data_IF_060570361518
#
_entry.id   IF_060570361518
#
_cell.length_a   1.000
_cell.length_b   1.000
_cell.length_c   1.000
_cell.angle_alpha   90.00
_cell.angle_beta   90.00
_cell.angle_gamma   90.00
#
_symmetry.space_group_name_H-M   'P 1'
#
loop_
_entity.id
_entity.type
_entity.pdbx_description
1 polymer ?
#
# COMPACT_ATOMS: atom_id res chain seq x y z
N UNK A 1 -18.24 23.47 47.24
CA UNK A 1 -17.64 22.16 47.71
C UNK A 1 -16.29 21.34 46.63
N UNK A 2 -15.55 21.93 47.63
CA UNK A 2 -13.97 21.01 46.72
C UNK A 2 -13.72 19.58 46.31
N UNK A 3 -13.83 19.00 45.37
CA UNK A 3 -13.12 17.95 45.21
C UNK A 3 -11.93 17.69 45.13
N UNK A 4 -11.37 17.03 46.13
CA UNK A 4 -9.57 16.77 46.25
C UNK A 4 -9.86 15.76 45.40
N UNK A 5 -8.77 15.69 44.47
CA UNK A 5 -7.89 14.81 43.63
C UNK A 5 -6.68 14.37 44.29
N UNK A 6 -7.13 12.66 44.87
CA UNK A 6 -5.98 12.12 45.48
C UNK A 6 -4.97 11.57 44.70
N UNK A 7 -3.78 11.33 44.49
CA UNK A 7 -2.65 11.03 43.48
C UNK A 7 -2.30 9.97 44.66
N UNK A 8 -2.41 8.30 44.28
CA UNK A 8 -1.59 7.09 45.00
C UNK A 8 -0.32 7.77 44.71
N UNK A 9 0.42 7.83 45.26
CA UNK A 9 2.30 6.77 44.91
C UNK A 9 2.17 5.57 45.69
N UNK A 10 3.21 5.11 44.93
CA UNK A 10 3.57 3.63 44.97
C UNK A 10 4.48 3.11 46.11
N UNK A 11 4.02 2.94 47.56
CA UNK A 11 5.07 2.34 48.27
C UNK A 11 5.91 1.36 47.68
N UNK A 12 7.12 1.12 47.28
CA UNK A 12 8.04 0.21 47.26
C UNK A 12 8.86 -0.37 48.14
N UNK A 13 8.58 -1.32 49.21
CA UNK A 13 9.25 -1.52 50.24
C UNK A 13 10.03 -3.05 50.01
N UNK A 14 11.05 -2.47 49.20
CA UNK A 14 12.37 -3.37 49.13
C UNK A 14 13.25 -3.81 50.47
N UNK A 15 13.30 -5.02 50.96
CA UNK A 15 14.59 -5.05 51.64
C UNK A 15 16.00 -4.58 51.50
N UNK A 16 16.43 -3.67 52.37
CA UNK A 16 17.63 -2.95 52.38
C UNK A 16 18.95 -4.09 51.73
N UNK A 17 18.66 -5.39 51.76
CA UNK A 17 20.14 -5.96 51.30
C UNK A 17 19.80 -6.47 49.62
N UNK A 18 18.38 -6.28 49.03
CA UNK A 18 18.34 -6.57 48.13
C UNK A 18 18.64 -5.43 46.80
N UNK A 19 18.45 -4.70 47.59
CA UNK A 19 18.83 -2.89 46.50
C UNK A 19 20.27 -2.88 46.73
N UNK A 20 21.18 -2.86 47.79
CA UNK A 20 22.34 -3.29 47.29
C UNK A 20 22.63 -4.17 46.01
N UNK A 21 22.22 -5.56 46.17
CA UNK A 21 22.97 -6.28 44.96
C UNK A 21 22.38 -5.72 43.68
N UNK A 22 21.04 -5.61 43.61
CA UNK A 22 20.51 -4.83 42.43
C UNK A 22 21.64 -3.81 42.00
N UNK A 23 21.69 -2.85 42.90
CA UNK A 23 22.59 -1.78 42.46
C UNK A 23 24.30 -1.73 41.89
N UNK A 24 24.32 -3.04 42.42
CA UNK A 24 25.76 -3.56 41.78
C UNK A 24 26.08 -4.40 40.43
N UNK A 25 24.68 -4.90 40.63
CA UNK A 25 24.71 -5.37 39.18
C UNK A 25 24.14 -4.00 37.88
N UNK A 26 23.28 -3.09 38.35
CA UNK A 26 23.15 -2.01 37.18
C UNK A 26 24.59 -1.12 37.47
N UNK A 27 25.11 -1.03 38.13
CA UNK A 27 26.44 -0.17 37.98
C UNK A 27 27.76 -1.47 37.02
N UNK A 28 27.40 -2.63 37.02
CA UNK A 28 28.23 -3.58 36.06
C UNK A 28 27.50 -3.27 34.63
N UNK A 29 26.51 -3.37 34.53
CA UNK A 29 25.73 -3.50 33.28
C UNK A 29 26.22 -2.15 32.33
N UNK A 30 26.43 -0.94 33.42
CA UNK A 30 26.46 0.49 32.85
C UNK A 30 28.04 0.63 32.60
N UNK A 31 28.74 0.21 33.36
CA UNK A 31 30.32 -0.16 33.07
C UNK A 31 30.46 -0.82 32.06
N UNK A 32 29.40 -1.78 31.84
CA UNK A 32 30.08 -2.81 30.61
C UNK A 32 29.70 -1.87 28.97
N UNK A 33 28.65 -1.16 29.31
CA UNK A 33 28.19 -0.29 28.32
C UNK A 33 29.14 0.50 27.52
N UNK A 34 29.31 1.19 28.55
CA UNK A 34 30.55 2.44 29.02
C UNK A 34 31.70 2.14 27.86
N UNK A 35 32.33 0.80 28.13
CA UNK A 35 33.64 0.16 27.36
C UNK A 35 33.42 -0.45 26.54
N UNK A 36 32.19 -0.97 25.87
CA UNK A 36 31.48 -1.24 24.88
C UNK A 36 31.79 -0.07 23.59
N UNK A 37 31.18 1.18 24.07
CA UNK A 37 30.79 1.90 23.47
C UNK A 37 31.99 2.96 23.19
N UNK A 38 33.22 3.25 24.10
CA UNK A 38 34.80 3.52 23.91
C UNK A 38 35.59 2.32 23.22
N UNK A 39 35.22 1.54 22.73
CA UNK A 39 35.71 0.42 21.85
C UNK A 39 35.36 0.56 20.90
N UNK A 40 34.01 0.72 20.68
CA UNK A 40 33.38 1.19 19.46
C UNK A 40 33.97 2.74 18.38
N UNK A 41 34.18 3.32 19.44
CA UNK A 41 34.28 4.97 19.06
C UNK A 41 35.89 4.94 19.00
N UNK A 42 36.78 3.81 19.67
CA UNK A 42 38.25 3.94 19.33
C UNK A 42 38.70 3.18 17.69
N UNK A 43 37.70 2.80 17.37
CA UNK A 43 38.23 1.50 15.90
C UNK A 43 38.20 2.94 15.09
N UNK A 44 39.59 2.66 14.58
CA UNK A 44 40.42 3.65 13.41
C UNK A 44 39.27 3.19 12.36
N UNK A 45 38.63 4.44 12.12
CA UNK A 45 37.66 4.79 11.01
C UNK A 45 38.57 3.79 9.59
N UNK A 46 37.62 2.85 9.01
CA UNK A 46 38.26 2.13 7.46
C UNK A 46 37.55 3.15 6.71
N UNK A 47 38.76 2.93 5.78
CA UNK A 47 38.85 3.69 4.55
C UNK A 47 37.29 4.08 3.52
N UNK A 48 37.25 5.46 3.81
CA UNK A 48 36.34 5.90 2.69
C UNK A 48 37.08 6.07 1.29
N UNK A 49 37.30 4.54 0.66
CA UNK A 49 37.53 4.55 -0.61
C UNK A 49 36.39 3.88 -1.64
N UNK A 50 35.17 4.77 -1.47
CA UNK A 50 34.25 5.28 -2.52
C UNK A 50 33.75 6.34 -2.86
N UNK A 51 34.69 7.01 -3.08
CA UNK A 51 33.95 8.29 -3.49
C UNK A 51 34.99 9.09 -4.87
N UNK A 52 35.01 7.98 -5.53
CA UNK A 52 35.99 9.14 -6.85
C UNK A 52 36.04 8.20 -7.97
N UNK A 53 34.92 8.55 -9.09
CA UNK A 53 34.94 8.02 -10.42
C UNK A 53 33.47 9.00 -11.07
N UNK A 54 33.79 9.91 -11.04
CA UNK A 54 33.40 10.98 -11.88
C UNK A 54 34.27 12.38 -11.79
N UNK A 55 35.30 12.12 -12.53
CA UNK A 55 36.11 13.23 -13.08
C UNK A 55 35.87 13.47 -14.47
N UNK A 56 34.82 14.69 -14.75
CA UNK A 56 35.20 15.20 -15.85
C UNK A 56 35.56 16.60 -15.80
N UNK A 57 36.74 16.26 -16.66
CA UNK A 57 37.16 17.68 -16.94
C UNK A 57 36.90 18.70 -17.35
N UNK A 58 36.19 19.52 -16.80
CA UNK A 58 35.97 21.24 -17.39
C UNK A 58 36.44 22.70 -17.53
N UNK A 59 37.88 21.88 -18.46
CA UNK A 59 38.48 23.26 -18.80
C UNK A 59 37.54 24.43 -19.71
N UNK A 60 37.32 25.76 -18.32
CA UNK A 60 36.43 26.76 -19.25
C UNK A 60 37.05 27.31 -20.56
N UNK A 61 36.60 27.42 -21.42
CA UNK A 61 37.01 28.27 -22.62
C UNK A 61 35.88 29.27 -23.01
N UNK A 62 35.35 30.15 -22.44
CA UNK A 62 34.27 31.12 -23.15
C UNK A 62 34.31 30.84 -24.36
N UNK A 63 32.87 31.14 -25.32
CA UNK A 63 32.46 31.80 -26.29
C UNK A 63 31.43 31.18 -26.81
N UNK A 64 30.35 32.27 -26.86
CA UNK A 64 29.11 32.33 -27.91
C UNK A 64 28.00 31.99 -27.85
N UNK A 65 26.94 32.60 -27.56
CA UNK A 65 25.49 31.83 -27.22
C UNK A 65 25.04 31.06 -28.16
N UNK A 66 24.37 29.76 -27.93
CA UNK A 66 23.49 29.24 -28.34
C UNK A 66 22.57 28.16 -27.36
N UNK A 67 21.38 28.29 -28.02
CA UNK A 67 19.98 28.39 -27.26
C UNK A 67 19.62 27.15 -26.57
N UNK A 68 19.99 26.12 -25.87
CA UNK A 68 19.52 25.34 -25.06
C UNK A 68 18.24 24.74 -25.66
N UNK A 69 18.87 24.10 -27.12
CA UNK A 69 17.38 22.97 -27.44
C UNK A 69 17.44 22.06 -26.73
N UNK A 70 16.44 21.63 -26.24
CA UNK A 70 15.58 20.17 -25.28
C UNK A 70 15.74 19.61 -26.64
N UNK A 71 16.90 18.13 -26.00
CA UNK A 71 16.82 16.83 -26.95
C UNK A 71 15.61 16.25 -27.56
N UNK A 72 15.56 16.08 -29.08
CA UNK A 72 14.65 15.48 -29.69
C UNK A 72 14.17 14.33 -29.16
N UNK A 73 13.05 13.88 -28.96
CA UNK A 73 12.58 12.15 -28.32
C UNK A 73 13.51 11.32 -29.00
N UNK A 74 14.13 11.14 -30.27
CA UNK A 74 14.73 10.33 -30.96
C UNK A 74 16.69 10.10 -29.71
N UNK A 75 16.81 11.36 -28.87
CA UNK A 75 18.13 11.26 -28.27
C UNK A 75 17.98 10.70 -26.56
N UNK A 76 16.90 9.98 -26.41
CA UNK A 76 16.63 9.34 -25.47
C UNK A 76 17.14 7.67 -25.90
N UNK A 77 17.92 7.53 -25.08
CA UNK A 77 18.29 5.82 -25.40
C UNK A 77 17.42 5.13 -24.60
N UNK A 78 16.46 4.47 -25.48
CA UNK A 78 14.93 3.77 -24.67
C UNK A 78 15.46 2.83 -23.71
N UNK A 79 15.90 2.48 -22.66
CA UNK A 79 16.01 1.98 -21.51
C UNK A 79 15.63 0.48 -21.77
N UNK A 80 16.16 -0.61 -22.51
CA UNK A 80 15.24 -1.76 -22.63
C UNK A 80 15.10 -1.89 -23.54
N UNK A 81 14.98 -1.42 -24.97
CA UNK A 81 14.86 -1.42 -26.44
C UNK A 81 16.56 -1.88 -26.90
N UNK A 82 16.94 -3.33 -27.09
CA UNK A 82 17.67 -3.42 -27.94
C UNK A 82 18.36 -4.94 -27.55
N UNK A 83 19.58 -5.66 -27.54
CA UNK A 83 20.00 -6.63 -27.15
C UNK A 83 21.00 -6.44 -26.07
N UNK A 84 20.92 -6.90 -24.42
CA UNK A 84 21.73 -6.44 -23.83
C UNK A 84 23.20 -6.93 -24.29
N UNK A 85 24.25 -6.99 -23.03
CA UNK A 85 25.62 -7.01 -23.65
C UNK A 85 26.21 -8.57 -24.29
N UNK A 86 25.06 -9.65 -23.75
CA UNK A 86 24.84 -11.47 -24.05
C UNK A 86 24.62 -11.41 -25.76
N UNK A 87 23.87 -10.16 -26.26
CA UNK A 87 23.17 -10.46 -27.55
C UNK A 87 21.88 -10.72 -27.05
N UNK A 88 21.40 -11.09 -26.09
CA UNK A 88 19.27 -10.85 -25.61
C UNK A 88 18.71 -10.12 -25.83
N UNK A 89 17.70 -10.25 -26.30
CA UNK A 89 16.54 -8.75 -26.17
C UNK A 89 15.38 -9.53 -25.61
N UNK A 90 15.64 -8.55 -24.96
CA UNK A 90 13.91 -8.47 -24.09
C UNK A 90 12.03 -8.92 -25.18
N UNK A 91 11.81 -9.76 -25.01
CA UNK A 91 10.76 -9.69 -25.93
C UNK A 91 9.21 -9.44 -25.03
N UNK A 92 8.99 -7.84 -25.48
CA UNK A 92 7.51 -7.62 -24.00
C UNK A 92 6.35 -8.17 -24.69
N UNK A 93 6.20 -9.03 -26.25
CA UNK A 93 5.00 -9.52 -26.31
C UNK A 93 4.13 -10.54 -25.54
N UNK A 94 3.19 -10.42 -25.04
CA UNK A 94 2.63 -11.51 -24.33
C UNK A 94 2.61 -12.95 -24.64
N UNK A 95 3.15 -13.54 -23.95
CA UNK A 95 3.44 -15.18 -24.39
C UNK A 95 2.30 -15.67 -24.73
N UNK A 96 2.30 -16.83 -25.36
CA UNK A 96 0.89 -17.70 -25.86
C UNK A 96 1.50 -18.97 -24.79
N UNK A 97 2.79 -19.17 -24.45
CA UNK A 97 2.93 -20.18 -23.46
C UNK A 97 4.10 -19.45 -21.77
N UNK A 98 3.25 -18.73 -20.84
CA UNK A 98 4.11 -18.08 -20.13
C UNK A 98 4.87 -18.85 -19.28
N UNK A 99 5.93 -18.88 -19.01
CA UNK A 99 6.76 -19.27 -17.84
C UNK A 99 6.37 -18.91 -16.68
N UNK A 100 6.78 -19.66 -15.66
CA UNK A 100 6.47 -19.81 -14.23
C UNK A 100 6.04 -18.68 -13.55
N UNK A 101 7.38 -17.59 -13.83
CA UNK A 101 7.11 -15.86 -13.21
C UNK A 101 6.53 -14.96 -13.89
N UNK A 102 6.49 -15.29 -15.39
CA UNK A 102 5.52 -14.56 -16.01
C UNK A 102 3.86 -13.89 -15.18
N UNK A 103 3.50 -12.68 -15.10
CA UNK A 103 2.69 -12.39 -15.02
C UNK A 103 1.13 -12.95 -15.63
N UNK A 104 0.44 -12.64 -14.79
CA UNK A 104 -1.33 -13.21 -15.79
C UNK A 104 -1.36 -12.96 -17.01
N UNK A 105 -1.26 -13.91 -17.74
CA UNK A 105 -2.03 -13.35 -19.76
C UNK A 105 -3.13 -12.91 -19.56
N UNK A 106 -3.66 -11.98 -20.76
CA UNK A 106 -4.68 -11.72 -20.68
C UNK A 106 -5.98 -12.87 -20.74
N UNK A 107 -5.45 -13.87 -21.38
CA UNK A 107 -6.21 -15.09 -21.66
C UNK A 107 -6.35 -15.68 -20.42
N UNK A 108 -5.63 -15.71 -19.20
CA UNK A 108 -5.55 -16.11 -18.18
C UNK A 108 -6.53 -15.19 -17.19
N UNK A 109 -6.64 -14.11 -16.98
CA UNK A 109 -6.98 -13.54 -16.24
C UNK A 109 -9.09 -13.56 -17.17
N UNK A 110 -9.09 -13.52 -18.20
CA UNK A 110 -10.37 -13.89 -18.20
C UNK A 110 -11.04 -14.52 -18.12
N UNK A 111 -10.44 -16.08 -18.16
CA UNK A 111 -10.83 -17.20 -17.61
C UNK A 111 -10.68 -17.65 -16.27
N UNK A 112 -9.90 -17.27 -15.38
CA UNK A 112 -10.05 -16.92 -14.29
C UNK A 112 -11.06 -16.18 -13.39
N UNK A 113 -11.40 -14.72 -14.53
CA UNK A 113 -13.03 -14.09 -13.94
C UNK A 113 -13.63 -14.89 -14.63
N UNK A 114 -14.34 -15.84 -15.57
CA UNK A 114 -15.22 -16.08 -16.23
C UNK A 114 -15.63 -17.38 -14.93
N UNK A 115 -14.55 -17.79 -14.23
CA UNK A 115 -15.25 -19.02 -13.44
C UNK A 115 -15.16 -18.69 -12.55
N UNK A 116 -14.62 -17.46 -11.87
CA UNK A 116 -15.40 -16.51 -10.55
C UNK A 116 -16.55 -16.20 -10.50
N UNK A 117 -16.99 -15.84 -11.72
CA UNK A 117 -18.49 -15.22 -12.02
C UNK A 117 -19.64 -16.53 -12.00
N UNK A 118 -18.66 -17.75 -12.67
CA UNK A 118 -19.64 -18.48 -12.76
C UNK A 118 -20.25 -19.81 -11.18
N UNK A 119 -18.82 -19.40 -10.57
CA UNK A 119 -19.09 -20.40 -8.97
C UNK A 119 -20.24 -19.88 -8.31
N UNK A 120 -20.87 -21.09 -7.69
CA UNK A 120 -21.98 -20.69 -7.44
C UNK A 120 -21.88 -20.14 -5.57
N UNK A 121 -20.26 -20.37 -5.25
CA UNK A 121 -19.65 -20.38 -3.59
C UNK A 121 -19.25 -18.98 -3.65
N UNK A 122 -18.32 -18.75 -4.87
CA UNK A 122 -18.32 -17.08 -4.78
C UNK A 122 -18.91 -16.24 -5.44
N UNK A 123 -19.93 -16.70 -6.46
CA UNK A 123 -20.52 -15.58 -7.23
C UNK A 123 -20.25 -14.09 -7.48
N UNK A 124 -18.84 -13.83 -8.15
CA UNK A 124 -18.02 -12.82 -7.88
C UNK A 124 -19.05 -11.77 -9.31
N UNK A 125 -19.29 -10.63 -9.01
CA UNK A 125 -20.03 -9.68 -9.68
C UNK A 125 -19.43 -9.96 -11.19
N UNK A 126 -20.39 -9.62 -12.09
CA UNK A 126 -19.45 -10.07 -13.69
C UNK A 126 -19.44 -8.32 -14.00
N UNK A 127 -18.11 -8.45 -14.67
CA UNK A 127 -17.92 -7.25 -15.45
C UNK A 127 -18.55 -6.21 -16.01
N UNK A 128 -20.06 -7.11 -16.44
CA UNK A 128 -21.60 -6.40 -17.31
C UNK A 128 -21.58 -5.62 -16.29
N UNK A 129 -21.86 -6.32 -15.01
CA UNK A 129 -22.91 -5.46 -13.68
C UNK A 129 -21.62 -4.57 -13.16
N UNK A 130 -20.27 -4.55 -13.53
CA UNK A 130 -19.88 -3.64 -12.87
C UNK A 130 -20.42 -2.63 -12.33
N UNK A 131 -21.02 -1.47 -13.18
CA UNK A 131 -21.86 -0.35 -12.88
C UNK A 131 -22.19 -0.22 -11.40
N UNK A 132 -23.00 -1.55 -11.12
CA UNK A 132 -24.29 -1.62 -10.26
C UNK A 132 -23.60 -2.17 -8.69
N UNK A 133 -22.30 -2.19 -8.62
CA UNK A 133 -21.31 -2.75 -7.42
C UNK A 133 -21.38 -2.08 -6.18
N UNK A 134 -22.43 -2.62 -5.69
CA UNK A 134 -21.76 -1.72 -4.30
C UNK A 134 -21.10 -2.46 -3.08
N UNK A 135 -20.99 -2.11 -1.89
CA UNK A 135 -20.20 -2.36 -1.29
C UNK A 135 -20.44 -3.83 -0.34
N UNK A 136 -22.37 -3.88 -0.33
CA UNK A 136 -22.80 -5.39 -0.06
C UNK A 136 -22.55 -6.70 -1.48
N UNK A 137 -21.83 -6.27 -2.18
CA UNK A 137 -21.47 -7.22 -3.31
C UNK A 137 -20.20 -8.01 -3.02
N UNK A 138 -20.28 -9.16 -3.64
CA UNK A 138 -18.99 -9.88 -4.00
C UNK A 138 -18.22 -10.19 -5.17
N UNK A 139 -17.03 -8.99 -5.09
CA UNK A 139 -16.63 -8.47 -5.96
C UNK A 139 -14.71 -9.00 -6.06
N UNK A 140 -14.14 -9.05 -7.68
CA UNK A 140 -12.36 -9.37 -7.70
C UNK A 140 -11.66 -7.74 -7.49
N UNK A 141 -11.46 -7.89 -6.34
CA UNK A 141 -10.44 -6.58 -5.72
C UNK A 141 -9.22 -7.11 -6.80
N UNK A 142 -8.94 -7.39 -6.36
CA UNK A 142 -7.34 -7.87 -7.41
C UNK A 142 -7.07 -9.48 -7.55
N UNK A 143 -6.28 -9.70 -8.84
CA UNK A 143 -5.90 -10.78 -9.17
C UNK A 143 -4.35 -10.85 -9.58
N UNK A 144 -3.23 -11.83 -8.82
CA UNK A 144 -2.13 -11.79 -9.50
C UNK A 144 -1.94 -13.17 -9.78
N UNK A 145 -0.80 -13.51 -10.09
CA UNK A 145 0.29 -14.61 -10.16
C UNK A 145 0.81 -14.92 -8.66
N UNK A 146 0.19 -15.96 -8.85
CA UNK A 146 0.60 -16.90 -7.35
C UNK A 146 2.20 -17.68 -7.92
N UNK A 147 3.43 -17.30 -7.00
CA UNK A 147 4.23 -17.52 -7.66
C UNK A 147 4.58 -19.06 -6.78
N UNK A 148 5.07 -20.19 -8.11
CA UNK A 148 5.35 -21.36 -7.19
C UNK A 148 6.41 -21.27 -6.38
N UNK A 149 6.53 -22.91 -5.41
CA UNK A 149 7.39 -23.01 -4.73
C UNK A 149 8.60 -23.21 -5.59
N UNK A 150 9.79 -22.65 -4.24
CA UNK A 150 11.20 -22.31 -4.73
C UNK A 150 11.45 -23.54 -5.34
N UNK A 151 11.44 -24.69 -4.81
CA UNK A 151 12.18 -26.10 -5.15
C UNK A 151 11.06 -26.50 -6.39
N UNK A 152 10.09 -26.35 -6.93
CA UNK A 152 9.45 -26.72 -8.19
C UNK A 152 9.82 -26.04 -9.06
N UNK A 153 10.15 -24.59 -8.49
CA UNK A 153 10.90 -23.97 -10.14
C UNK A 153 12.36 -24.17 -9.95
N UNK A 154 13.04 -24.43 -9.40
CA UNK A 154 14.33 -24.65 -9.37
C UNK A 154 14.66 -26.27 -9.95
N UNK A 155 13.52 -27.26 -9.78
CA UNK A 155 13.61 -28.37 -10.58
C UNK A 155 13.11 -28.00 -12.05
N UNK A 156 12.78 -27.20 -12.36
CA UNK A 156 12.25 -26.96 -14.01
C UNK A 156 13.64 -26.65 -14.40
N UNK A 157 13.96 -25.53 -13.77
CA UNK A 157 14.39 -24.19 -14.17
C UNK A 157 15.89 -25.04 -14.45
N UNK A 158 16.36 -25.83 -13.74
CA UNK A 158 17.77 -26.58 -13.56
C UNK A 158 17.77 -27.63 -13.67
N UNK A 159 16.71 -28.55 -12.91
CA UNK A 159 16.71 -30.39 -13.41
C UNK A 159 16.19 -30.82 -14.04
N UNK A 160 15.80 -29.73 -15.85
CA UNK A 160 14.98 -29.94 -17.05
C UNK A 160 13.55 -30.89 -16.33
N UNK A 161 12.74 -30.45 -15.28
CA UNK A 161 11.51 -31.18 -14.37
C UNK A 161 10.95 -30.06 -15.84
N UNK A 162 8.89 -30.71 -15.43
CA UNK A 162 8.25 -30.45 -15.84
C UNK A 162 7.67 -28.75 -14.85
N UNK A 163 7.35 -27.64 -16.01
CA UNK A 163 7.30 -26.57 -15.53
C UNK A 163 5.67 -26.48 -14.77
N UNK A 164 6.35 -25.77 -13.13
CA UNK A 164 4.82 -25.71 -12.28
C UNK A 164 3.80 -25.39 -12.83
N UNK A 165 3.04 -25.95 -12.42
CA UNK A 165 1.53 -25.52 -11.94
C UNK A 165 1.08 -24.37 -12.27
N UNK A 166 1.03 -22.97 -12.88
CA UNK A 166 0.76 -21.87 -12.84
C UNK A 166 -1.03 -21.74 -11.75
N UNK A 167 -0.94 -20.75 -11.05
CA UNK A 167 -1.91 -20.65 -10.17
C UNK A 167 -2.31 -18.71 -10.18
N UNK A 168 -3.76 -18.13 -10.02
CA UNK A 168 -3.89 -17.15 -9.54
C UNK A 168 -4.04 -16.83 -7.88
N UNK A 169 -3.64 -15.98 -7.50
CA UNK A 169 -3.98 -15.47 -6.04
C UNK A 169 -5.27 -14.31 -6.71
N UNK A 170 -6.31 -14.38 -5.90
CA UNK A 170 -7.42 -13.50 -6.41
C UNK A 170 -7.95 -13.18 -4.83
N UNK A 171 -8.12 -11.70 -4.42
CA UNK A 171 -7.97 -11.50 -3.50
C UNK A 171 -9.64 -10.42 -3.63
N UNK A 172 -10.89 -11.19 -2.64
CA UNK A 172 -12.16 -11.10 -2.98
C UNK A 172 -12.90 -10.44 -1.90
N UNK A 173 -13.54 -9.20 -2.44
CA UNK A 173 -14.05 -8.92 -1.24
C UNK A 173 -15.94 -9.31 -1.16
N UNK A 174 -16.12 -9.38 -0.10
CA UNK A 174 -16.92 -10.71 -0.18
C UNK A 174 -17.92 -9.79 0.69
N UNK A 175 -18.69 -8.30 0.56
CA UNK A 175 -20.17 -7.78 0.94
C UNK A 175 -20.97 -8.55 1.26
N UNK A 176 -21.40 -9.24 0.24
CA UNK A 176 -22.53 -10.36 0.55
C UNK A 176 -22.31 -11.17 1.14
N UNK A 177 -21.68 -11.38 2.17
CA UNK A 177 -21.47 -12.24 3.67
C UNK A 177 -22.02 -11.67 4.89
N UNK A 178 -22.50 -11.88 5.80
CA UNK A 178 -22.59 -12.12 7.15
C UNK A 178 -22.16 -12.62 8.00
N UNK A 179 -20.45 -11.87 8.62
CA UNK A 179 -20.39 -11.05 8.88
C UNK A 179 -19.88 -10.96 7.18
N UNK A 180 -19.27 -9.47 6.55
CA UNK A 180 -18.84 -9.51 5.34
C UNK A 180 -17.16 -9.72 5.81
N UNK A 181 -16.58 -10.17 4.56
CA UNK A 181 -15.21 -10.33 4.83
C UNK A 181 -14.17 -10.18 3.50
N UNK A 182 -12.84 -10.10 3.70
CA UNK A 182 -12.25 -9.81 2.48
C UNK A 182 -11.59 -11.49 1.99
N UNK A 183 -11.34 -12.08 1.88
CA UNK A 183 -10.80 -13.51 1.34
C UNK A 183 -10.03 -13.63 0.49
N UNK A 184 -8.92 -14.40 0.29
CA UNK A 184 -7.60 -14.51 -0.40
C UNK A 184 -7.93 -16.22 -1.03
N UNK A 185 -7.95 -16.06 -2.34
CA UNK A 185 -8.39 -17.70 -3.10
C UNK A 185 -7.26 -17.87 -3.75
N UNK A 186 -6.56 -19.21 -3.86
CA UNK A 186 -5.69 -19.48 -4.83
C UNK A 186 -6.48 -20.19 -6.17
N UNK A 187 -6.36 -19.79 -6.74
CA UNK A 187 -6.94 -20.25 -8.20
C UNK A 187 -6.52 -21.24 -9.46
N UNK A 188 -6.58 -22.05 -9.91
CA UNK A 188 -6.24 -22.61 -10.39
C UNK A 188 -6.03 -24.82 -11.16
N UNK A 189 -5.41 -24.92 -11.88
CA UNK A 189 -4.27 -24.72 -12.62
C UNK A 189 -4.47 -23.55 -13.58
N UNK A 190 -4.12 -22.81 -14.20
CA UNK A 190 -4.14 -21.73 -15.50
C UNK A 190 -3.79 -21.98 -16.69
N UNK A 191 -4.19 -21.96 -18.16
CA UNK A 191 -5.53 -21.34 -18.20
C UNK A 191 -6.40 -21.92 -17.69
N UNK A 192 -7.03 -22.90 -17.59
CA UNK A 192 -8.08 -23.99 -17.59
C UNK A 192 -8.18 -23.63 -15.75
N UNK A 193 -9.08 -22.75 -14.98
CA UNK A 193 -9.49 -22.27 -13.63
C UNK A 193 -10.25 -23.97 -13.23
N UNK A 194 -9.44 -24.66 -12.33
CA UNK A 194 -10.80 -26.01 -12.02
C UNK A 194 -11.10 -25.93 -10.64
N UNK A 195 -10.59 -25.27 -10.03
CA UNK A 195 -10.87 -24.78 -8.29
C UNK A 195 -10.36 -23.79 -7.96
N UNK A 196 -10.74 -23.28 -7.07
CA UNK A 196 -10.17 -22.17 -5.68
C UNK A 196 -10.80 -22.53 -4.66
N UNK A 197 -9.67 -22.24 -3.83
CA UNK A 197 -9.67 -22.41 -2.43
C UNK A 197 -9.17 -21.05 -1.65
N UNK A 198 -9.71 -21.38 -0.74
CA UNK A 198 -8.90 -20.26 0.49
C UNK A 198 -7.40 -20.46 0.80
N UNK A 199 -6.43 -19.47 0.85
CA UNK A 199 -5.33 -19.16 0.96
C UNK A 199 -5.19 -20.42 2.43
N UNK A 200 -4.36 -20.61 2.81
CA UNK A 200 -4.12 -21.35 4.13
C UNK A 200 -2.38 -20.68 4.75
N UNK A 201 -2.28 -20.72 5.60
CA UNK A 201 -0.69 -20.57 6.49
C UNK A 201 -1.15 -19.21 7.49
N UNK A 202 -2.61 -18.10 7.25
CA UNK A 202 -2.47 -17.33 7.33
C UNK A 202 -3.69 -16.76 7.97
N UNK A 203 -4.20 -16.08 8.72
CA UNK A 203 -5.39 -15.47 9.22
C UNK A 203 -6.21 -15.14 7.52
N UNK A 204 -7.23 -15.62 7.22
CA UNK A 204 -7.73 -15.96 5.89
C UNK A 204 -9.13 -16.69 6.47
N UNK A 205 -10.48 -16.11 6.17
CA UNK A 205 -10.60 -14.86 5.76
C UNK A 205 -9.97 -13.79 6.90
N UNK A 206 -10.02 -12.13 6.39
CA UNK A 206 -9.52 -11.23 7.44
C UNK A 206 -11.50 -10.42 7.31
N UNK A 207 -11.24 -9.37 8.55
CA UNK A 207 -12.55 -8.46 8.58
C UNK A 207 -12.52 -7.10 7.35
N UNK A 208 -13.86 -7.34 6.87
CA UNK A 208 -14.05 -6.55 5.72
C UNK A 208 -13.71 -5.18 6.41
N UNK A 209 -13.30 -4.31 7.05
CA UNK A 209 -12.82 -3.33 7.76
C UNK A 209 -11.68 -3.08 7.17
N UNK A 210 -10.80 -4.19 7.01
CA UNK A 210 -9.48 -4.22 7.21
C UNK A 210 -9.02 -3.73 5.51
N UNK A 211 -10.22 -4.04 4.46
CA UNK A 211 -10.04 -3.55 2.99
C UNK A 211 -9.50 -2.01 2.84
N UNK A 212 -8.68 -2.61 1.75
CA UNK A 212 -8.64 -1.35 1.31
C UNK A 212 -9.12 -0.40 0.83
N UNK A 213 -9.21 1.47 0.82
CA UNK A 213 -9.77 2.49 0.73
C UNK A 213 -10.35 2.06 -1.16
N UNK A 214 -11.55 2.31 -1.40
CA UNK A 214 -12.04 2.14 -2.63
C UNK A 214 -12.39 3.44 -3.74
N UNK A 215 -12.79 3.16 -4.28
CA UNK A 215 -13.58 4.24 -5.05
C UNK A 215 -14.79 4.49 -4.52
N UNK A 216 -15.69 3.23 -4.69
CA UNK A 216 -17.04 3.46 -4.12
C UNK A 216 -17.31 3.77 -2.77
N UNK A 217 -16.59 3.69 -1.88
CA UNK A 217 -16.09 4.60 -0.72
C UNK A 217 -15.85 5.69 -0.90
N UNK A 218 -14.97 6.03 -1.60
CA UNK A 218 -14.59 7.73 -1.78
C UNK A 218 -15.69 8.36 -2.83
N UNK A 219 -16.66 7.54 -3.69
CA UNK A 219 -17.68 8.29 -4.18
C UNK A 219 -19.32 8.41 -3.35
N UNK A 220 -18.92 7.69 -2.15
CA UNK A 220 -20.18 7.70 -1.40
C UNK A 220 -19.71 8.75 -0.34
N UNK A 221 -18.96 8.91 0.05
CA UNK A 221 -18.19 10.36 0.88
C UNK A 221 -19.02 11.66 0.73
N UNK A 222 -18.94 11.61 -1.61
CA UNK A 222 -19.04 13.19 -1.78
C UNK A 222 -20.17 13.01 -1.65
N UNK A 223 -21.62 12.27 -1.35
CA UNK A 223 -22.83 12.30 -1.37
C UNK A 223 -23.10 12.79 -0.01
N UNK A 224 -22.44 12.54 0.86
CA UNK A 224 -23.04 13.26 1.96
C UNK A 224 -22.33 14.91 2.28
N UNK A 225 -21.19 15.51 0.68
CA UNK A 225 -21.14 16.96 1.19
C UNK A 225 -22.09 17.93 1.44
N UNK A 226 -23.46 17.68 0.25
CA UNK A 226 -24.58 18.66 0.45
C UNK A 226 -24.76 18.97 1.80
N UNK A 227 -24.45 17.82 3.13
CA UNK A 227 -25.10 18.24 4.24
C UNK A 227 -24.18 18.67 5.22
N UNK A 228 -22.60 18.16 4.60
CA UNK A 228 -21.88 18.84 5.62
C UNK A 228 -21.79 20.43 5.19
N UNK A 229 -21.89 20.79 3.72
CA UNK A 229 -22.08 21.94 3.70
C UNK A 229 -23.30 22.97 4.12
N UNK A 230 -24.41 22.02 4.26
CA UNK A 230 -25.44 22.91 4.87
C UNK A 230 -25.36 23.39 6.52
N UNK A 231 -24.19 22.62 6.93
CA UNK A 231 -23.79 22.74 8.64
C UNK A 231 -22.79 23.93 8.38
N UNK A 232 -21.92 23.75 7.70
CA UNK A 232 -20.50 25.02 7.81
C UNK A 232 -20.17 25.37 6.51
N UNK A 233 -20.75 25.28 5.54
CA UNK A 233 -20.83 26.32 4.00
C UNK A 233 -20.73 27.38 4.27
N UNK A 234 -20.89 28.21 5.45
CA UNK A 234 -20.56 29.50 5.45
C UNK A 234 -19.46 29.75 6.26
N UNK A 235 -18.85 29.08 7.04
CA UNK A 235 -17.76 29.65 7.70
C UNK A 235 -16.48 28.84 6.58
N UNK A 236 -17.06 28.00 5.74
CA UNK A 236 -15.85 27.85 4.85
C UNK A 236 -15.62 28.74 3.32
N UNK A 237 -17.12 29.17 3.33
CA UNK A 237 -16.88 30.51 2.12
C UNK A 237 -16.14 31.61 2.72
N UNK A 238 -16.43 31.85 4.23
CA UNK A 238 -16.25 32.89 4.88
C UNK A 238 -14.28 32.43 5.03
N UNK A 239 -14.00 31.53 5.11
CA UNK A 239 -12.69 31.08 5.71
C UNK A 239 -11.24 30.93 4.87
N UNK A 240 -12.30 29.99 3.10
CA UNK A 240 -11.49 29.88 2.17
C UNK A 240 -12.39 30.30 0.72
N UNK A 241 -12.86 31.06 0.84
CA UNK A 241 -13.56 31.78 -0.17
C UNK A 241 -13.84 30.27 -1.38
N UNK A 242 -14.54 29.07 -0.08
CA UNK A 242 -14.39 27.62 -1.60
C UNK A 242 -15.76 26.96 -0.56
N UNK A 243 -16.37 25.98 -1.42
CA UNK A 243 -17.16 25.06 -0.43
C UNK A 243 -17.31 24.03 -1.23
N UNK A 244 -18.01 23.00 -0.48
CA UNK A 244 -18.24 21.45 -1.61
C UNK A 244 -18.74 21.46 -2.60
N UNK A 245 -19.77 22.61 -2.37
CA UNK A 245 -21.25 21.96 -3.31
C UNK A 245 -21.85 23.63 -3.63
N UNK A 246 -22.22 23.84 -4.38
CA UNK A 246 -23.04 25.40 -5.01
C UNK A 246 -21.56 26.10 -5.65
N UNK A 247 -20.31 25.63 -5.90
CA UNK A 247 -19.49 26.50 -7.05
C UNK A 247 -19.38 25.73 -8.07
N UNK A 248 -18.65 26.50 -9.07
CA UNK A 248 -17.65 25.71 -10.14
C UNK A 248 -17.03 24.82 -10.18
N UNK A 249 -16.61 23.48 -10.97
CA UNK A 249 -15.99 22.45 -10.73
C UNK A 249 -14.96 22.52 -10.32
N UNK A 250 -14.45 23.95 -11.13
CA UNK A 250 -12.78 24.14 -10.73
C UNK A 250 -12.18 25.18 -9.31
N UNK A 251 -13.70 25.59 -9.11
CA UNK A 251 -13.54 26.51 -7.52
C UNK A 251 -14.00 25.32 -6.66
N UNK A 252 -14.62 24.33 -6.24
CA UNK A 252 -14.92 23.54 -5.25
C UNK A 252 -13.55 22.95 -4.53
N UNK A 253 -13.92 22.51 -3.21
CA UNK A 253 -13.28 21.95 -2.70
C UNK A 253 -13.44 20.62 -3.02
N UNK A 254 -11.93 19.71 -2.76
CA UNK A 254 -11.62 18.76 -3.27
C UNK A 254 -11.60 17.62 -2.10
N UNK A 255 -11.62 16.64 -1.94
CA UNK A 255 -11.27 15.53 -0.65
C UNK A 255 -9.63 15.07 -1.00
N UNK A 256 -9.14 14.58 0.08
CA UNK A 256 -8.13 13.62 0.08
C UNK A 256 -8.65 12.81 1.41
N UNK A 257 -8.35 11.24 1.31
CA UNK A 257 -8.54 10.51 1.99
C UNK A 257 -7.01 9.93 2.93
N UNK A 258 -7.16 9.94 4.30
CA UNK A 258 -6.36 9.47 4.94
C UNK A 258 -7.22 7.82 5.92
N UNK A 259 -7.21 6.76 5.85
CA UNK A 259 -7.54 5.57 6.17
C UNK A 259 -6.71 5.39 7.34
N UNK A 260 -7.93 5.69 8.68
CA UNK A 260 -7.31 5.22 9.98
C UNK A 260 -7.13 3.75 10.13
N UNK A 261 -5.46 3.55 10.86
CA UNK A 261 -4.96 2.19 10.83
C UNK A 261 -6.23 1.40 11.99
N UNK A 262 -6.23 0.41 11.93
CA UNK A 262 -7.11 -0.36 12.77
C UNK A 262 -6.66 -0.71 14.26
N UNK A 263 -5.37 -0.46 14.59
CA UNK A 263 -4.51 -0.29 15.42
C UNK A 263 -4.22 1.15 16.35
N UNK A 264 -5.46 1.50 15.74
CA UNK A 264 -5.25 3.22 16.39
C UNK A 264 -6.85 3.06 16.81
N UNK A 265 -8.13 2.60 16.02
CA UNK A 265 -9.19 2.50 16.60
C UNK A 265 -9.76 1.31 17.73
N UNK A 266 -8.53 0.84 18.38
CA UNK A 266 -8.50 -0.21 19.29
C UNK A 266 -10.13 -1.35 19.04
N UNK A 267 -10.59 -1.35 17.81
CA UNK A 267 -11.28 -2.11 17.92
C UNK A 267 -11.12 -2.66 16.13
N UNK A 268 -11.06 -3.80 15.55
CA UNK A 268 -10.79 -4.35 14.63
C UNK A 268 -11.40 -4.14 13.54
N UNK A 269 -12.50 -4.30 13.75
CA UNK A 269 -14.23 -3.95 12.78
C UNK A 269 -14.12 -2.51 12.79
N UNK A 270 -13.61 -1.63 13.35
CA UNK A 270 -14.07 -0.48 13.19
C UNK A 270 -13.54 0.13 11.81
N UNK A 271 -14.10 0.90 11.18
CA UNK A 271 -13.15 1.79 9.79
C UNK A 271 -13.69 3.37 9.98
N UNK A 272 -12.82 4.11 10.67
CA UNK A 272 -12.67 5.58 10.37
C UNK A 272 -11.90 5.92 8.85
N UNK A 273 -12.42 6.90 8.48
CA UNK A 273 -11.25 7.62 7.42
C UNK A 273 -11.30 9.71 7.92
N UNK A 274 -10.19 9.79 7.82
CA UNK A 274 -10.08 10.97 7.71
C UNK A 274 -10.22 11.74 6.16
N UNK A 275 -11.21 12.80 6.18
CA UNK A 275 -11.08 13.65 4.97
C UNK A 275 -10.99 14.69 4.74
N UNK A 276 -10.10 15.20 4.09
CA UNK A 276 -8.92 16.59 4.23
C UNK A 276 -9.47 17.62 3.03
N UNK A 277 -10.02 18.43 3.16
CA UNK A 277 -10.62 19.56 1.75
C UNK A 277 -9.24 20.56 1.57
N UNK A 278 -9.28 20.16 0.09
CA UNK A 278 -8.28 21.07 -0.51
C UNK A 278 -8.81 21.74 -1.28
N UNK A 279 -7.50 22.69 -1.79
CA UNK A 279 -8.61 23.29 -3.48
C UNK A 279 -7.91 22.91 -4.77
N UNK A 280 -8.99 22.67 -5.10
CA UNK A 280 -8.71 22.15 -6.55
C UNK A 280 -8.09 22.69 -7.79
N UNK A 281 -6.30 23.05 -7.40
CA UNK A 281 -6.15 23.60 -8.27
C UNK A 281 -5.03 22.27 -8.64
N UNK A 282 -3.97 22.68 -9.45
CA UNK A 282 -3.06 21.52 -9.81
C UNK A 282 -2.32 21.61 -8.36
N UNK A 283 -2.13 20.14 -8.53
CA UNK A 283 -1.25 19.30 -7.13
C UNK A 283 -2.41 19.79 -5.48
N UNK A 284 -3.76 19.32 -5.80
CA UNK A 284 -4.39 20.01 -4.77
C UNK A 284 -3.65 19.48 -3.67
N UNK A 285 -2.92 18.63 -3.09
CA UNK A 285 -2.29 18.06 -2.04
C UNK A 285 -1.03 18.92 -1.26
N UNK A 286 -0.82 20.24 -2.31
CA UNK A 286 0.03 21.52 -1.75
C UNK A 286 -0.77 22.13 -1.34
N UNK A 287 -2.07 22.39 -1.48
CA UNK A 287 -2.81 23.56 -1.24
C UNK A 287 -4.18 23.08 -0.30
N UNK A 288 -3.75 22.61 0.67
CA UNK A 288 -4.97 22.26 1.88
C UNK A 288 -5.01 23.57 2.60
N UNK A 289 -6.79 23.61 2.99
CA UNK A 289 -7.35 24.22 3.76
C UNK A 289 -7.25 24.05 5.12
N UNK A 290 -6.91 23.14 5.51
CA UNK A 290 -6.58 22.90 6.92
C UNK A 290 -7.57 22.67 7.51
N UNK A 291 -8.71 22.14 6.75
CA UNK A 291 -10.18 21.96 7.28
C UNK A 291 -10.08 19.96 6.85
N UNK A 292 -11.04 19.72 7.87
CA UNK A 292 -11.12 17.74 7.62
C UNK A 292 -12.08 17.57 8.44
N UNK A 293 -12.54 16.80 8.31
CA UNK A 293 -13.59 15.24 8.85
C UNK A 293 -13.62 14.10 8.90
N UNK A 294 -13.89 13.16 9.86
CA UNK A 294 -13.71 12.05 9.74
C UNK A 294 -15.15 11.34 9.74
N UNK A 295 -15.00 10.65 9.12
CA UNK A 295 -16.02 9.22 8.84
C UNK A 295 -15.95 7.97 9.38
N UNK A 296 -17.20 7.28 10.03
CA UNK A 296 -17.18 6.35 10.31
C UNK A 296 -18.06 5.25 9.43
N UNK A 297 -17.00 4.28 8.88
CA UNK A 297 -17.46 3.46 7.87
C UNK A 297 -17.64 1.92 8.66
N UNK A 298 -18.34 1.66 9.82
CA UNK A 298 -18.29 0.65 10.94
C UNK A 298 -19.08 -0.21 10.41
N UNK A 299 -20.20 0.18 9.65
CA UNK A 299 -21.52 0.03 9.73
C UNK A 299 -22.16 -0.92 8.09
#
# INVERSE_FOLDING_TARGET
>A
MTAGMQIEEPTFSMSTKKWKVLAGIQLAIIIGLLIGLIVIASQPGGDDSTRNAVSSDSESSAESGTSCKSPEASDFVDCGAGQNANGNSIDLDEPENPGPFHDLTKNEMRKLREFLEKDPKIQAVSMKNFSSVTINSSYIFLADLWPPKKADALHFLDNKGNQPERQARVMMFRGDKNPPVVEELICGPLPKVTKCKLLEGRRNPVEFSSRPFNKMEFDAAYTMLPEVDAKIGDILMQSYNATFTNCSEESCLVLNASPTASGLTGEINERLIWLWALYNVPFPLLHPTDFGFQLDWTD
#
